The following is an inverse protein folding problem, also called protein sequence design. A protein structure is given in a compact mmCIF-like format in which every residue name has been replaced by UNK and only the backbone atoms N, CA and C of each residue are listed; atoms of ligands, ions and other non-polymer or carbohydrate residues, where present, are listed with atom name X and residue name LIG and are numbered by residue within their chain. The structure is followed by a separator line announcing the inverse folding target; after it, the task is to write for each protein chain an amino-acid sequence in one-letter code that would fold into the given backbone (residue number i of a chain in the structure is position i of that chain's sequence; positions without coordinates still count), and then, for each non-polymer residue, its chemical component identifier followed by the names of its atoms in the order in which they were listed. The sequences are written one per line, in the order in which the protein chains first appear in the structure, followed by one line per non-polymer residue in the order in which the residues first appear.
data_IF_617937090955
#
_entry.id   IF_617937090955
#
_cell.length_a   1.000
_cell.length_b   1.000
_cell.length_c   1.000
_cell.angle_alpha   90.00
_cell.angle_beta   90.00
_cell.angle_gamma   90.00
#
_symmetry.space_group_name_H-M   'P 1'
#
loop_
_entity.id
_entity.type
_entity.pdbx_description
1 polymer ?
#
# COMPACT_ATOMS: atom_id res chain seq x y z
N UNK A 1 -19.74 20.27 -3.45
CA UNK A 1 -19.69 18.70 -2.69
C UNK A 1 -18.74 18.77 -2.20
N UNK A 2 -19.01 18.87 -0.60
CA UNK A 2 -17.84 19.41 0.38
C UNK A 2 -17.95 18.06 1.66
N UNK A 3 -19.35 17.92 2.27
CA UNK A 3 -19.26 17.18 3.66
C UNK A 3 -18.98 15.56 3.61
N UNK A 4 -19.50 15.20 2.13
CA UNK A 4 -19.75 13.56 2.52
C UNK A 4 -18.78 13.51 1.52
N UNK A 5 -17.74 14.08 1.20
CA UNK A 5 -16.84 13.48 0.37
C UNK A 5 -15.30 13.33 1.18
N UNK A 6 -15.42 14.51 2.38
CA UNK A 6 -14.25 14.52 3.30
C UNK A 6 -14.56 13.47 4.51
N UNK A 7 -15.99 12.75 4.62
CA UNK A 7 -16.36 12.02 5.55
C UNK A 7 -15.25 10.55 4.79
N UNK A 8 -15.59 9.88 3.51
CA UNK A 8 -15.17 9.03 3.07
C UNK A 8 -14.03 9.19 3.03
N UNK A 9 -13.19 9.93 2.67
CA UNK A 9 -11.66 10.58 2.75
C UNK A 9 -11.18 10.38 3.90
N UNK A 10 -11.34 10.75 5.02
CA UNK A 10 -11.16 10.51 6.30
C UNK A 10 -11.41 8.79 6.93
N UNK A 11 -12.56 8.27 6.43
CA UNK A 11 -12.59 7.22 6.81
C UNK A 11 -11.69 5.81 6.02
N UNK A 12 -11.66 6.53 4.85
CA UNK A 12 -10.25 6.00 3.97
C UNK A 12 -9.05 5.88 5.00
N UNK A 13 -8.73 7.07 4.85
CA UNK A 13 -7.61 7.16 6.09
C UNK A 13 -7.13 6.20 7.19
N UNK A 14 -8.52 6.66 7.80
CA UNK A 14 -8.42 5.29 9.07
C UNK A 14 -8.88 4.43 9.04
N UNK A 15 -9.49 3.49 8.18
CA UNK A 15 -9.32 2.15 7.24
C UNK A 15 -8.07 1.72 7.22
N UNK A 16 -7.11 2.61 6.44
CA UNK A 16 -5.84 2.31 5.84
C UNK A 16 -4.68 2.33 7.29
N UNK A 17 -4.75 3.19 8.05
CA UNK A 17 -4.03 3.25 9.37
C UNK A 17 -4.45 1.63 10.32
N UNK A 18 -5.98 1.62 10.07
CA UNK A 18 -6.05 0.58 10.95
C UNK A 18 -5.59 -0.99 10.69
N UNK A 19 -5.49 -1.15 8.93
CA UNK A 19 -5.17 -2.05 8.63
C UNK A 19 -3.38 -2.42 8.69
N UNK A 20 -2.92 -1.43 8.86
CA UNK A 20 -1.39 -0.81 9.09
C UNK A 20 -0.59 -1.80 10.20
N UNK A 21 -1.85 -0.91 11.56
CA UNK A 21 -1.86 -1.33 12.69
C UNK A 21 -1.81 -2.67 13.00
N UNK A 22 -2.92 -3.46 12.29
CA UNK A 22 -3.03 -4.65 12.03
C UNK A 22 -1.66 -5.64 11.76
N UNK A 23 -0.92 -5.09 10.98
CA UNK A 23 -0.35 -5.79 10.11
C UNK A 23 1.20 -5.79 10.88
N UNK A 24 1.40 -4.67 11.23
CA UNK A 24 2.40 -4.32 12.58
C UNK A 24 2.20 -5.40 13.86
N UNK A 25 1.10 -5.50 14.55
CA UNK A 25 1.10 -6.50 15.56
C UNK A 25 1.02 -7.81 15.10
N UNK A 26 0.34 -8.21 13.83
CA UNK A 26 0.85 -9.42 12.85
C UNK A 26 1.57 -9.69 12.64
N UNK A 27 3.54 -8.92 12.71
CA UNK A 27 4.21 -8.91 12.17
C UNK A 27 5.45 -9.33 13.82
N UNK A 28 4.90 -8.37 14.47
CA UNK A 28 5.89 -8.17 16.10
C UNK A 28 5.28 -9.12 17.02
N UNK A 29 4.25 -9.98 16.64
CA UNK A 29 4.16 -11.05 17.82
C UNK A 29 4.65 -12.53 17.26
N UNK A 30 5.31 -13.14 18.39
CA UNK A 30 6.02 -14.37 17.66
C UNK A 30 5.00 -15.57 17.51
N UNK A 31 4.13 -15.53 17.96
CA UNK A 31 2.36 -16.54 17.63
C UNK A 31 2.06 -16.30 16.08
N UNK A 32 2.27 -15.16 15.54
CA UNK A 32 2.05 -14.86 14.24
C UNK A 32 2.56 -14.81 12.98
N UNK A 33 2.78 -14.08 11.78
CA UNK A 33 3.39 -14.49 10.55
C UNK A 33 5.02 -14.50 11.12
N UNK A 34 5.41 -13.80 11.60
CA UNK A 34 7.09 -14.03 12.00
C UNK A 34 7.37 -14.89 11.97
N UNK A 35 7.01 -15.83 13.45
CA UNK A 35 6.52 -17.24 14.09
C UNK A 35 6.85 -18.66 13.15
N UNK A 36 5.86 -18.13 11.88
CA UNK A 36 5.40 -19.04 11.16
C UNK A 36 6.72 -18.70 9.93
N UNK A 37 7.50 -17.75 9.53
CA UNK A 37 8.22 -17.36 8.37
C UNK A 37 9.62 -18.22 8.71
N UNK A 38 10.00 -17.80 10.50
CA UNK A 38 11.35 -18.45 11.01
C UNK A 38 10.84 -20.01 11.24
N UNK A 39 9.93 -20.75 11.29
CA UNK A 39 9.73 -22.16 11.14
C UNK A 39 9.84 -22.47 9.30
N UNK A 40 9.27 -21.50 8.50
CA UNK A 40 9.65 -21.87 6.99
C UNK A 40 10.97 -21.95 6.50
N UNK A 41 11.83 -20.96 7.18
CA UNK A 41 13.31 -20.50 6.78
C UNK A 41 13.72 -22.20 7.62
N UNK A 42 13.75 -22.21 8.65
CA UNK A 42 14.33 -23.23 9.25
C UNK A 42 13.94 -25.06 8.46
N UNK A 43 13.27 -24.88 8.23
CA UNK A 43 12.44 -26.27 7.22
C UNK A 43 13.33 -25.90 5.91
N UNK A 44 13.71 -24.82 5.39
CA UNK A 44 14.71 -24.72 3.99
C UNK A 44 16.12 -24.87 4.33
N UNK A 45 16.67 -25.67 5.60
CA UNK A 45 17.49 -25.65 5.78
C UNK A 45 18.76 -24.57 5.14
N UNK A 46 17.92 -22.67 5.40
CA UNK A 46 18.62 -22.01 5.13
C UNK A 46 19.98 -21.47 6.33
N UNK A 47 21.02 -21.83 5.97
CA UNK A 47 22.08 -21.45 7.12
C UNK A 47 21.69 -20.39 7.99
N UNK A 48 22.41 -19.15 8.78
CA UNK A 48 22.49 -18.24 9.56
C UNK A 48 23.57 -17.29 8.57
N UNK A 49 23.16 -16.32 7.80
CA UNK A 49 22.24 -15.31 8.07
C UNK A 49 21.36 -16.14 6.51
N UNK A 50 20.46 -16.63 6.17
CA UNK A 50 19.56 -17.35 4.77
C UNK A 50 20.12 -16.28 3.99
N UNK A 51 20.02 -17.08 2.20
CA UNK A 51 20.24 -16.43 1.16
C UNK A 51 19.04 -15.06 1.06
N UNK A 52 19.68 -14.49 0.64
CA UNK A 52 18.72 -12.77 0.42
C UNK A 52 16.95 -13.03 -0.06
N UNK A 53 17.20 -14.27 -0.81
CA UNK A 53 15.70 -14.25 -1.60
C UNK A 53 14.86 -15.47 -0.28
N UNK A 54 15.37 -15.84 0.56
CA UNK A 54 14.57 -16.96 1.74
C UNK A 54 14.42 -15.70 3.05
N UNK A 55 15.11 -14.74 3.21
CA UNK A 55 14.67 -13.92 3.93
C UNK A 55 13.46 -13.15 4.38
N UNK A 56 12.59 -13.73 5.02
CA UNK A 56 11.25 -13.72 5.74
C UNK A 56 10.83 -11.66 5.44
N UNK A 57 12.16 -10.93 5.50
CA UNK A 57 11.70 -9.88 5.62
C UNK A 57 11.80 -9.18 4.04
N UNK A 58 12.54 -9.36 3.04
CA UNK A 58 12.11 -8.91 1.65
C UNK A 58 10.43 -9.22 1.12
N UNK A 59 10.71 -10.39 1.37
CA UNK A 59 8.87 -10.26 1.07
C UNK A 59 7.83 -9.94 1.45
N UNK A 60 7.87 -9.56 2.71
CA UNK A 60 6.35 -8.81 3.55
C UNK A 60 7.12 -7.37 2.87
N UNK A 61 8.47 -6.55 2.82
CA UNK A 61 8.85 -5.41 2.45
C UNK A 61 7.37 -4.89 1.26
N UNK A 62 8.38 -6.17 0.21
CA UNK A 62 7.99 -6.46 -1.02
C UNK A 62 5.72 -6.38 -1.19
N UNK A 63 5.79 -7.20 -0.22
CA UNK A 63 4.02 -7.31 -0.12
C UNK A 63 3.62 -6.23 0.02
N UNK A 64 4.35 -5.16 1.04
CA UNK A 64 3.39 -3.88 2.13
C UNK A 64 3.83 -3.27 0.78
N UNK A 65 5.07 -3.00 0.44
CA UNK A 65 5.18 -1.77 -0.54
C UNK A 65 3.86 -1.78 -1.72
N UNK A 66 3.45 -3.14 -2.06
CA UNK A 66 2.70 -3.56 -3.42
C UNK A 66 1.75 -2.82 -2.70
N UNK A 67 0.59 -3.66 -1.59
CA UNK A 67 -0.25 -3.49 -1.19
C UNK A 67 -0.49 -1.42 -0.95
N UNK A 68 0.57 -1.14 -0.21
CA UNK A 68 0.35 0.07 -0.09
C UNK A 68 0.31 1.24 -1.46
N UNK A 69 1.37 0.98 -2.55
CA UNK A 69 0.80 2.21 -3.76
C UNK A 69 -0.15 1.34 -4.08
N UNK A 70 -1.09 0.25 -4.20
CA UNK A 70 -1.83 0.03 -4.44
C UNK A 70 -3.43 0.88 -3.54
N UNK A 71 -3.26 0.87 -2.79
CA UNK A 71 -4.30 1.81 -1.64
C UNK A 71 -4.01 3.06 -1.99
N UNK A 72 -2.55 3.87 -2.04
CA UNK A 72 -2.66 5.13 -2.64
C UNK A 72 -3.03 5.54 -3.81
N UNK A 73 -3.45 4.23 -4.84
CA UNK A 73 -3.75 4.24 -6.12
C UNK A 73 -4.82 4.65 -6.23
N UNK A 74 -5.40 3.77 -4.88
CA UNK A 74 -7.13 3.92 -5.33
C UNK A 74 -7.78 4.69 -4.49
N UNK A 75 -7.00 5.63 -3.54
CA UNK A 75 -7.33 6.47 -2.67
C UNK A 75 -7.27 8.02 -3.93
N UNK A 76 -6.10 7.60 -4.43
CA UNK A 76 -5.88 9.10 -5.64
C UNK A 76 -6.88 9.11 -6.63
N UNK A 77 -6.93 8.04 -7.04
CA UNK A 77 -8.51 7.70 -7.99
C UNK A 77 -9.88 8.65 -7.81
N UNK A 78 -9.82 7.75 -6.28
CA UNK A 78 -11.60 8.58 -5.88
C UNK A 78 -11.61 9.91 -5.12
N UNK A 79 -10.25 10.23 -4.85
CA UNK A 79 -10.37 11.76 -4.37
C UNK A 79 -9.76 12.69 -5.03
N UNK A 80 -8.57 12.42 -5.65
CA UNK A 80 -8.07 13.24 -6.65
C UNK A 80 -7.90 12.40 -7.82
N UNK A 81 -8.73 12.69 -8.93
CA UNK A 81 -8.87 12.29 -10.39
C UNK A 81 -8.17 12.51 -11.27
N UNK A 82 -7.56 13.73 -11.33
CA UNK A 82 -6.84 14.04 -12.26
C UNK A 82 -5.04 14.46 -11.57
N UNK A 83 -5.20 13.78 -10.44
CA UNK A 83 -3.50 13.52 -9.82
C UNK A 83 -2.86 12.56 -10.32
N UNK A 84 -1.06 12.93 -11.01
CA UNK A 84 -0.47 11.98 -11.67
C UNK A 84 -0.39 10.50 -11.17
N UNK A 85 -0.35 9.62 -11.70
CA UNK A 85 -0.28 8.34 -10.98
C UNK A 85 0.97 8.26 -10.61
N UNK A 86 2.27 8.72 -10.89
CA UNK A 86 3.32 9.03 -10.35
C UNK A 86 2.85 9.17 -8.79
N UNK A 87 2.02 10.20 -8.21
CA UNK A 87 2.17 9.99 -7.03
C UNK A 87 1.78 9.17 -5.87
N UNK A 88 1.44 8.23 -6.48
CA UNK A 88 0.64 6.86 -5.54
C UNK A 88 1.96 6.04 -4.95
N UNK A 89 3.03 6.17 -5.86
CA UNK A 89 4.34 5.52 -6.46
C UNK A 89 5.25 6.00 -5.38
N UNK A 90 5.37 7.42 -5.10
CA UNK A 90 6.04 8.37 -4.83
C UNK A 90 5.43 8.24 -2.99
N UNK A 91 4.36 8.47 -2.82
CA UNK A 91 4.07 8.49 -2.07
C UNK A 91 4.44 7.20 -0.85
N UNK A 92 4.31 6.06 -1.34
CA UNK A 92 4.33 4.69 -1.24
C UNK A 92 6.24 4.46 -1.10
N UNK A 93 7.08 5.04 -1.88
CA UNK A 93 8.68 5.31 -1.40
C UNK A 93 8.63 5.83 -0.62
N UNK A 94 7.66 7.23 0.21
CA UNK A 94 7.87 8.46 0.81
C UNK A 94 7.62 7.64 2.30
N UNK A 95 6.68 6.32 2.26
CA UNK A 95 6.45 5.58 3.47
C UNK A 95 7.76 4.43 3.56
N UNK A 96 8.21 4.41 2.57
CA UNK A 96 9.28 3.01 3.11
C UNK A 96 11.04 3.77 3.28
N UNK A 97 11.15 4.89 2.71
CA UNK A 97 11.85 5.63 3.47
C UNK A 97 11.64 6.72 4.76
N UNK A 98 10.95 6.79 5.42
CA UNK A 98 10.17 7.07 6.95
C UNK A 98 10.30 6.15 7.66
N UNK A 99 9.97 5.16 6.97
CA UNK A 99 10.39 3.50 8.39
C UNK A 99 11.69 3.46 8.18
N UNK A 100 12.52 3.51 7.45
CA UNK A 100 14.33 3.16 7.16
C UNK A 100 14.74 4.19 8.16
N UNK A 101 14.05 5.75 8.48
CA UNK A 101 14.52 6.33 8.76
C UNK A 101 13.77 6.60 10.35
N UNK A 102 13.15 5.97 10.72
CA UNK A 102 13.01 5.68 11.88
C UNK A 102 13.41 4.25 12.92
N UNK A 103 13.96 3.32 11.69
CA UNK A 103 15.25 2.15 11.82
C UNK A 103 16.13 2.94 12.46
N UNK A 104 16.61 3.95 11.34
CA UNK A 104 17.99 4.41 11.98
C UNK A 104 18.25 5.24 13.43
N UNK A 105 16.72 5.77 13.66
CA UNK A 105 16.95 6.14 15.24
C UNK A 105 16.88 5.51 16.10
N UNK A 106 16.89 3.62 15.91
CA UNK A 106 16.85 2.69 16.90
C UNK A 106 17.56 2.18 17.29
N UNK A 107 18.20 1.94 18.69
CA UNK A 107 19.09 1.38 19.01
C UNK A 107 19.16 -0.23 18.82
N UNK A 108 17.97 -0.87 18.56
CA UNK A 108 18.02 -2.31 18.64
C UNK A 108 17.72 -2.40 17.09
N UNK A 109 17.45 -1.62 15.48
CA UNK A 109 17.23 -2.25 14.11
C UNK A 109 18.56 -1.65 13.91
N UNK A 110 18.81 -2.31 12.56
CA UNK A 110 19.94 -1.47 11.87
C UNK A 110 19.51 -1.72 10.36
N UNK A 111 19.48 -0.19 9.04
CA UNK A 111 18.94 -0.22 8.21
C UNK A 111 19.71 -1.90 7.38
N UNK A 112 18.91 -2.08 6.94
CA UNK A 112 19.02 -3.51 6.15
C UNK A 112 18.79 -3.00 4.32
N UNK A 113 19.32 -3.80 3.43
CA UNK A 113 19.45 -3.79 2.19
C UNK A 113 18.37 -4.64 1.43
N UNK A 114 18.16 -5.55 1.85
CA UNK A 114 17.08 -6.24 1.60
C UNK A 114 15.94 -6.08 1.73
N UNK A 115 15.85 -4.78 2.49
CA UNK A 115 14.16 -4.43 2.99
C UNK A 115 14.16 -3.26 1.68
N UNK A 116 14.84 -2.57 1.52
CA UNK A 116 15.32 -1.13 0.31
C UNK A 116 14.74 -2.09 -0.74
N UNK A 117 15.18 -3.33 -1.31
CA UNK A 117 15.49 -4.39 -2.62
C UNK A 117 13.85 -4.59 -2.46
N UNK A 118 12.97 -5.24 -1.08
CA UNK A 118 11.93 -5.75 -1.09
C UNK A 118 10.68 -4.54 -1.22
N UNK A 119 11.15 -3.48 -0.79
CA UNK A 119 10.46 -2.27 -1.20
C UNK A 119 10.55 -1.75 -2.78
N UNK A 120 11.28 -1.91 -3.23
CA UNK A 120 11.48 -1.59 -4.88
C UNK A 120 10.61 -2.58 -5.18
N UNK A 121 10.72 -3.74 -4.86
CA UNK A 121 10.24 -4.92 -5.96
C UNK A 121 8.76 -4.56 -5.61
N UNK A 122 8.43 -4.59 -4.74
CA UNK A 122 6.86 -4.02 -4.35
C UNK A 122 6.30 -2.81 -5.35
N UNK A 123 7.03 -1.68 -5.38
CA UNK A 123 6.60 -0.86 -5.96
C UNK A 123 6.70 -1.20 -7.44
N UNK A 124 8.14 -1.71 -8.17
CA UNK A 124 7.73 -2.13 -9.35
C UNK A 124 6.76 -2.94 -9.63
N UNK A 125 6.24 -3.70 -8.71
CA UNK A 125 5.04 -4.50 -9.29
C UNK A 125 3.76 -4.25 -9.22
N UNK A 126 3.92 -2.88 -8.49
CA UNK A 126 2.44 -2.33 -7.96
C UNK A 126 1.66 -1.44 -9.24
N UNK A 127 2.82 -1.16 -10.59
CA UNK A 127 2.96 -0.13 -11.77
C UNK A 127 1.30 -0.71 -12.62
N UNK A 128 1.35 -2.05 -12.68
CA UNK A 128 0.57 -2.42 -13.22
C UNK A 128 -0.93 -2.26 -12.53
N UNK A 129 -1.03 -3.05 -11.52
CA UNK A 129 -2.37 -2.73 -10.76
C UNK A 129 -2.91 -0.95 -10.88
N UNK A 130 -1.85 -0.17 -10.28
CA UNK A 130 -2.02 0.86 -10.57
C UNK A 130 -2.43 1.52 -11.65
N UNK A 131 -1.87 1.24 -12.73
CA UNK A 131 -2.08 1.87 -14.35
C UNK A 131 -3.37 1.16 -14.27
N UNK A 132 -4.10 0.32 -14.32
CA UNK A 132 -5.45 -0.14 -14.26
C UNK A 132 -6.03 0.21 -13.36
N UNK A 133 -5.85 0.66 -12.12
CA UNK A 133 -7.06 1.52 -11.16
C UNK A 133 -7.04 2.97 -11.86
N UNK A 134 -5.74 3.33 -12.63
CA UNK A 134 -6.13 4.52 -13.32
C UNK A 134 -7.41 4.83 -14.29
N UNK A 135 -7.25 3.56 -14.90
CA UNK A 135 -7.94 3.39 -16.42
C UNK A 135 -9.83 3.41 -16.06
N UNK A 136 -9.83 2.87 -14.63
CA UNK A 136 -11.31 2.84 -14.14
C UNK A 136 -12.07 3.58 -14.29
N UNK A 137 -13.13 3.51 -15.18
CA UNK A 137 -14.02 5.18 -15.32
C UNK A 137 -15.19 4.53 -14.41
N UNK A 138 -15.28 5.53 -13.37
CA UNK A 138 -16.43 5.62 -12.97
C UNK A 138 -18.11 6.19 -13.34
N UNK A 139 -18.71 5.13 -14.48
CA UNK A 139 -19.82 5.36 -15.13
C UNK A 139 -21.02 6.36 -13.55
N UNK A 140 -20.62 7.44 -13.29
CA UNK A 140 -21.44 8.79 -12.50
C UNK A 140 -22.22 9.50 -12.65
N UNK A 141 -22.14 9.73 -14.45
CA UNK A 141 -22.69 11.21 -14.79
C UNK A 141 -24.02 11.07 -15.81
N UNK A 142 -24.24 9.90 -16.07
CA UNK A 142 -25.35 9.55 -17.08
C UNK A 142 -26.88 9.65 -16.68
N UNK A 143 -26.77 9.88 -15.12
CA UNK A 143 -28.50 10.07 -14.72
C UNK A 143 -28.99 11.07 -14.11
N UNK A 144 -27.78 12.70 -14.33
CA UNK A 144 -28.23 13.95 -14.14
C UNK A 144 -28.88 14.75 -15.33
N UNK A 145 -28.17 13.86 -16.60
CA UNK A 145 -28.19 14.45 -18.26
C UNK A 145 -29.58 14.32 -18.43
N UNK A 146 -29.62 12.93 -18.33
CA UNK A 146 -31.35 12.88 -18.63
C UNK A 146 -32.54 13.16 -17.77
N UNK A 147 -32.42 13.61 -17.24
CA UNK A 147 -33.12 14.24 -15.80
C UNK A 147 -33.70 15.79 -16.24
N UNK A 148 -31.88 16.55 -16.51
CA UNK A 148 -32.52 17.90 -17.17
C UNK A 148 -32.94 17.95 -18.88
N UNK A 149 -32.62 17.26 -19.25
CA UNK A 149 -33.13 16.95 -20.75
C UNK A 149 -34.73 16.78 -21.00
N UNK A 150 -35.30 16.28 -20.48
CA UNK A 150 -36.80 16.43 -20.30
C UNK A 150 -37.65 16.90 -19.38
N UNK A 151 -36.67 17.75 -18.58
CA UNK A 151 -37.57 18.97 -17.94
C UNK A 151 -37.56 20.27 -18.64
N UNK A 152 -37.16 20.23 -19.90
CA UNK A 152 -37.06 21.56 -20.51
C UNK A 152 -37.71 21.84 -22.16
N UNK A 153 -38.91 20.16 -21.82
CA UNK A 153 -39.22 19.61 -23.16
C UNK A 153 -40.94 19.84 -22.87
N UNK A 154 -41.64 19.86 -21.73
CA UNK A 154 -42.63 20.20 -20.66
C UNK A 154 -42.40 21.64 -20.50
#
# INVERSE_FOLDING_TARGET
MPRAWVIWFVLWLAVGAALGSLAVVAWGAPLTLRGWVESLQASYGAGRPPALLLRADLHLHALTALILACWFALGLRLFLPRGLPWTALALAAMVAGADELAQIGSAERSFEWSDQIGDAIGLALALLPAWLIARIRFAAQSTTASSSANKTRS
#
